data_IF_133206260665
#
_entry.id   IF_133206260665
#
_cell.length_a   1.000
_cell.length_b   1.000
_cell.length_c   1.000
_cell.angle_alpha   90.00
_cell.angle_beta   90.00
_cell.angle_gamma   90.00
#
_symmetry.space_group_name_H-M   'P 1'
#
loop_
_entity.id
_entity.type
_entity.pdbx_description
1 polymer ?
#
# COMPACT_ATOMS: atom_id res chain seq x y z
N UNK A 1 -2.20 -1.45 -18.74
CA UNK A 1 -1.05 -0.39 -17.69
C UNK A 1 -1.61 -1.43 -16.59
N UNK A 2 -0.25 -1.70 -16.07
CA UNK A 2 -0.30 -2.16 -14.65
C UNK A 2 -0.21 -1.44 -13.57
N UNK A 3 -0.79 -1.57 -12.39
CA UNK A 3 -1.00 -1.05 -10.95
C UNK A 3 -0.67 -2.27 -10.23
N UNK A 4 0.61 -1.60 -9.31
CA UNK A 4 1.25 -2.62 -7.80
C UNK A 4 1.07 -1.13 -7.28
N UNK A 5 0.23 -1.45 -5.71
CA UNK A 5 -0.14 -1.02 -4.90
C UNK A 5 0.40 -1.40 -3.57
N UNK A 6 1.76 -0.93 -2.95
CA UNK A 6 2.17 -1.63 -1.86
C UNK A 6 1.54 -0.77 -0.73
N UNK A 7 1.40 -1.86 0.92
CA UNK A 7 0.82 -1.61 1.90
C UNK A 7 1.36 -2.03 2.86
N UNK A 8 1.62 -1.73 4.02
CA UNK A 8 1.72 -2.25 5.12
C UNK A 8 2.39 -1.40 6.02
N UNK A 9 2.67 -1.85 7.42
CA UNK A 9 3.18 -0.75 8.72
C UNK A 9 4.79 -0.17 8.09
N UNK A 10 5.11 0.48 9.09
CA UNK A 10 6.68 1.37 9.29
C UNK A 10 7.17 0.12 9.40
N UNK A 11 8.59 -0.02 8.85
CA UNK A 11 9.49 -0.98 8.56
C UNK A 11 9.21 -2.41 8.31
N UNK A 12 8.13 -2.63 7.41
CA UNK A 12 7.92 -4.08 6.82
C UNK A 12 8.80 -3.92 5.44
N UNK A 13 9.60 -2.92 5.03
CA UNK A 13 10.23 -2.95 3.56
C UNK A 13 9.65 -2.56 2.28
N UNK A 14 9.08 -1.78 2.62
CA UNK A 14 8.05 -0.80 1.47
C UNK A 14 8.87 -0.32 0.35
N UNK A 15 9.96 0.86 1.20
CA UNK A 15 10.52 1.25 0.16
C UNK A 15 11.73 0.08 -0.62
N UNK A 16 11.74 -0.51 0.35
CA UNK A 16 13.16 -1.95 -0.51
C UNK A 16 12.61 -2.77 -1.40
N UNK A 17 11.25 -2.65 -1.28
CA UNK A 17 10.34 -3.68 -2.27
C UNK A 17 10.13 -2.51 -3.46
N UNK A 18 10.05 -1.13 -3.33
CA UNK A 18 9.98 -0.01 -4.47
C UNK A 18 10.73 -0.07 -5.22
N UNK A 19 11.95 0.03 -4.52
CA UNK A 19 13.43 -0.47 -5.31
C UNK A 19 13.82 -1.47 -6.42
N UNK A 20 13.43 -2.40 -5.23
CA UNK A 20 13.75 -3.73 -6.33
C UNK A 20 13.10 -4.01 -7.63
N UNK A 21 11.84 -3.52 -7.26
CA UNK A 21 10.73 -3.44 -7.96
C UNK A 21 10.91 -2.43 -9.64
N UNK A 22 11.64 -1.34 -8.98
CA UNK A 22 12.12 -0.43 -10.09
C UNK A 22 13.46 -0.72 -10.99
N UNK A 23 14.03 -1.77 -10.18
CA UNK A 23 15.27 -1.85 -10.74
C UNK A 23 15.03 -2.83 -11.79
N UNK A 24 14.15 -4.14 -11.71
CA UNK A 24 13.45 -4.82 -11.92
C UNK A 24 12.77 -4.16 -13.67
N UNK A 25 11.40 -3.20 -13.22
CA UNK A 25 11.06 -2.91 -14.56
C UNK A 25 11.65 -2.20 -15.48
N UNK A 26 13.03 -1.24 -14.82
CA UNK A 26 14.18 -0.63 -15.28
C UNK A 26 14.35 -1.04 -16.66
N UNK A 27 14.84 -2.44 -16.68
CA UNK A 27 15.11 -3.74 -17.74
C UNK A 27 14.03 -4.05 -19.19
N UNK A 28 12.77 -3.92 -18.60
CA UNK A 28 11.96 -4.82 -19.38
C UNK A 28 11.21 -3.50 -20.78
N UNK A 29 11.70 -2.26 -20.67
CA UNK A 29 11.54 -1.72 -22.06
C UNK A 29 9.73 -0.93 -21.49
N UNK A 30 8.88 -0.88 -20.41
CA UNK A 30 8.13 -0.50 -19.79
C UNK A 30 8.35 1.02 -19.37
N UNK A 31 7.01 1.90 -19.46
CA UNK A 31 7.39 2.96 -18.75
C UNK A 31 7.21 3.30 -17.29
N UNK A 32 7.88 3.07 -16.65
CA UNK A 32 7.55 3.18 -15.01
C UNK A 32 7.33 4.65 -14.30
N UNK A 33 5.99 4.74 -13.40
CA UNK A 33 6.16 5.89 -12.41
C UNK A 33 5.54 5.15 -11.20
N UNK A 34 6.43 6.00 -10.61
CA UNK A 34 6.47 5.25 -8.71
C UNK A 34 5.55 6.56 -8.30
N UNK A 35 4.52 6.50 -7.37
CA UNK A 35 3.84 7.55 -6.54
C UNK A 35 4.29 6.86 -4.80
N UNK A 36 4.87 7.58 -4.47
CA UNK A 36 4.92 7.69 -2.81
C UNK A 36 3.77 8.71 -2.29
N UNK A 37 3.17 8.20 -1.03
CA UNK A 37 1.70 8.91 -1.13
C UNK A 37 2.82 8.87 0.98
N UNK A 38 2.27 10.62 1.27
CA UNK A 38 2.39 10.85 2.30
C UNK A 38 1.90 11.25 3.23
N UNK A 39 2.45 12.24 4.19
CA UNK A 39 1.17 12.85 5.57
C UNK A 39 0.24 13.39 5.16
N UNK A 40 -1.26 13.44 5.28
CA UNK A 40 -1.81 14.30 5.37
C UNK A 40 -1.98 15.46 5.52
N UNK A 41 -2.14 16.57 4.51
CA UNK A 41 -2.20 18.29 4.83
C UNK A 41 -3.31 18.88 5.85
N UNK A 42 -3.18 19.63 6.72
CA UNK A 42 -4.11 20.32 7.16
C UNK A 42 -3.91 20.49 8.98
N UNK A 43 -4.38 21.53 8.74
CA UNK A 43 -4.61 21.71 10.63
C UNK A 43 -5.71 21.01 11.80
N UNK A 44 -6.68 20.60 11.40
CA UNK A 44 -7.30 20.35 11.58
C UNK A 44 -7.39 18.51 11.89
N UNK A 45 -8.22 17.94 12.17
CA UNK A 45 -7.94 16.18 11.55
C UNK A 45 -9.72 15.84 10.17
N UNK A 46 -10.11 17.34 10.35
CA UNK A 46 -11.27 16.86 9.35
C UNK A 46 -10.78 17.72 8.29
N UNK A 47 -9.80 19.01 8.10
CA UNK A 47 -8.74 19.14 7.21
C UNK A 47 -7.94 18.18 6.80
N UNK A 48 -7.29 17.16 7.18
CA UNK A 48 -6.25 16.57 7.13
C UNK A 48 -7.14 15.39 6.22
N UNK A 49 -8.23 14.87 6.87
CA UNK A 49 -9.16 13.63 5.72
C UNK A 49 -9.68 14.11 4.52
N UNK A 50 -10.55 15.42 4.37
CA UNK A 50 -11.06 15.94 3.09
C UNK A 50 -9.59 16.15 2.05
N UNK A 51 -8.43 16.52 2.60
CA UNK A 51 -6.85 16.60 2.28
C UNK A 51 -7.15 14.74 0.96
N UNK A 52 -6.65 14.08 2.00
CA UNK A 52 -6.54 13.08 1.23
C UNK A 52 -7.78 12.39 0.38
N UNK A 53 -8.92 12.43 1.20
CA UNK A 53 -9.54 12.03 0.42
C UNK A 53 -9.98 12.78 -1.34
N UNK A 54 -9.56 14.16 -1.41
CA UNK A 54 -9.39 15.23 -2.79
C UNK A 54 -8.08 14.23 -3.54
N UNK A 55 -6.96 13.96 -2.64
CA UNK A 55 -5.73 13.70 -3.57
C UNK A 55 -5.60 12.58 -3.71
N UNK A 56 -6.62 11.35 -3.43
CA UNK A 56 -6.90 10.01 -3.31
C UNK A 56 -8.04 10.12 -4.99
N UNK A 57 -8.79 11.04 -5.17
CA UNK A 57 -9.68 10.88 -6.03
C UNK A 57 -9.18 11.57 -7.46
N UNK A 58 -8.17 12.72 -6.95
CA UNK A 58 -7.81 13.25 -8.17
C UNK A 58 -6.40 12.28 -8.59
N UNK A 59 -6.11 11.45 -7.72
CA UNK A 59 -4.90 10.43 -8.00
C UNK A 59 -5.50 9.03 -8.92
N UNK A 60 -7.18 8.45 -8.54
CA UNK A 60 -8.08 7.82 -9.41
C UNK A 60 -8.18 8.13 -10.69
N UNK A 61 -8.95 9.52 -11.00
CA UNK A 61 -8.66 10.41 -11.95
C UNK A 61 -7.73 10.32 -12.80
N UNK A 62 -6.24 9.99 -12.32
CA UNK A 62 -5.49 10.36 -13.23
C UNK A 62 -5.10 8.96 -13.90
N UNK A 63 -5.27 7.85 -12.69
CA UNK A 63 -5.11 6.68 -13.13
C UNK A 63 -5.93 5.84 -14.32
N UNK A 64 -7.25 6.46 -14.22
CA UNK A 64 -8.43 6.01 -15.46
C UNK A 64 -8.05 6.83 -16.47
N UNK A 65 -7.38 8.24 -16.59
CA UNK A 65 -6.79 8.44 -18.03
C UNK A 65 -5.77 8.09 -18.61
N UNK A 66 -4.77 7.16 -17.80
CA UNK A 66 -4.12 6.05 -18.27
C UNK A 66 -4.06 5.19 -17.99
N UNK A 67 -5.07 4.57 -18.19
CA UNK A 67 -5.17 2.93 -18.26
C UNK A 67 -5.24 2.20 -19.29
N UNK A 68 -5.22 2.83 -20.45
CA UNK A 68 -5.14 2.72 -21.61
C UNK A 68 -3.93 2.19 -22.59
N UNK A 69 -2.69 3.06 -21.86
CA UNK A 69 -1.39 3.21 -21.67
C UNK A 69 -0.88 1.73 -21.98
N UNK A 70 -0.41 1.40 -23.10
CA UNK A 70 0.45 0.28 -22.98
C UNK A 70 2.02 0.25 -22.25
N UNK A 71 2.13 -1.09 -21.77
CA UNK A 71 3.42 -1.32 -21.27
C UNK A 71 4.29 -0.13 -20.41
N UNK A 72 2.84 0.20 -19.21
CA UNK A 72 3.23 1.01 -18.31
C UNK A 72 2.98 0.16 -16.97
N UNK A 73 3.87 0.45 -16.40
CA UNK A 73 3.89 -0.06 -14.85
C UNK A 73 3.89 1.02 -13.58
N UNK A 74 2.71 1.36 -13.00
CA UNK A 74 2.11 2.06 -12.30
C UNK A 74 2.72 1.48 -11.08
N UNK A 75 3.61 2.00 -10.07
CA UNK A 75 3.54 1.64 -8.31
C UNK A 75 2.84 2.60 -7.18
N UNK A 76 2.44 2.45 -6.70
CA UNK A 76 2.22 3.36 -5.53
C UNK A 76 2.72 2.66 -4.24
N UNK A 77 3.64 3.48 -3.65
CA UNK A 77 3.88 3.10 -2.83
C UNK A 77 3.24 3.84 -0.75
N UNK A 78 2.38 3.24 -0.87
CA UNK A 78 0.88 3.31 -0.25
C UNK A 78 0.11 3.82 -0.86
N UNK A 79 -1.01 3.65 -0.03
CA UNK A 79 -2.64 3.92 -0.88
C UNK A 79 -3.55 4.47 -0.29
N UNK A 80 -4.88 4.61 -0.52
CA UNK A 80 -5.84 4.91 -0.17
C UNK A 80 -6.37 4.16 1.18
N UNK A 81 -5.48 2.64 1.01
CA UNK A 81 -5.60 1.61 1.59
C UNK A 81 -5.44 2.06 3.28
N UNK A 82 -4.51 2.44 3.41
CA UNK A 82 -3.72 3.13 4.59
C UNK A 82 -4.94 3.73 5.24
N UNK A 83 -6.14 4.94 4.60
CA UNK A 83 -6.63 5.62 5.06
C UNK A 83 -7.37 5.08 6.78
N UNK A 84 -8.22 3.81 5.68
CA UNK A 84 -8.60 2.61 6.56
C UNK A 84 -7.83 2.34 7.67
N UNK A 85 -6.41 2.39 7.74
CA UNK A 85 -6.08 2.44 8.85
C UNK A 85 -5.47 3.44 9.78
N UNK A 86 -4.67 4.70 9.28
CA UNK A 86 -4.52 5.99 9.93
C UNK A 86 -5.06 6.76 10.32
N UNK A 87 -6.58 6.98 9.58
CA UNK A 87 -7.86 7.55 9.71
C UNK A 87 -7.95 7.19 11.71
N UNK A 88 -8.75 6.12 11.23
CA UNK A 88 -9.34 5.25 12.36
C UNK A 88 -8.53 5.55 13.93
N UNK A 89 -6.91 5.19 13.54
CA UNK A 89 -5.58 5.63 14.86
C UNK A 89 -5.82 6.43 14.91
N UNK A 90 -5.54 7.50 14.37
CA UNK A 90 -4.98 8.93 14.77
C UNK A 90 -5.65 9.98 14.24
N UNK A 91 -6.22 10.24 13.66
CA UNK A 91 -7.59 11.41 13.31
C UNK A 91 -9.27 10.81 13.97
N UNK A 92 -8.88 9.56 14.17
CA UNK A 92 -10.87 9.62 14.85
C UNK A 92 -11.72 9.67 13.78
N UNK A 93 -11.20 9.35 12.22
CA UNK A 93 -12.02 9.71 11.24
C UNK A 93 -12.46 7.76 10.70
N UNK A 94 -13.62 7.44 10.22
CA UNK A 94 -14.32 6.47 9.66
C UNK A 94 -14.19 6.70 8.02
N UNK A 95 -13.13 6.23 7.08
CA UNK A 95 -12.73 6.72 6.14
C UNK A 95 -13.21 5.33 5.12
N UNK A 96 -13.72 4.07 5.77
CA UNK A 96 -14.18 3.04 4.83
C UNK A 96 -14.87 3.15 3.40
N UNK A 97 -16.02 3.67 4.48
CA UNK A 97 -16.88 3.97 3.08
C UNK A 97 -16.90 4.75 1.76
N UNK A 98 -15.93 5.97 1.83
CA UNK A 98 -15.49 6.46 0.32
C UNK A 98 -14.30 6.01 -0.18
N UNK A 99 -13.33 4.92 0.91
CA UNK A 99 -12.56 4.55 0.32
C UNK A 99 -12.88 3.14 -0.94
N UNK A 100 -13.71 2.39 -0.39
CA UNK A 100 -14.45 1.86 -1.14
C UNK A 100 -15.26 2.09 -2.06
N UNK A 101 -16.02 2.95 -1.92
CA UNK A 101 -16.52 4.14 -3.18
C UNK A 101 -15.58 4.49 -4.12
N UNK A 102 -14.25 4.37 -3.81
CA UNK A 102 -13.65 5.13 -4.94
C UNK A 102 -13.01 4.03 -6.04
N UNK A 103 -12.68 3.06 -5.39
CA UNK A 103 -12.64 1.56 -5.67
C UNK A 103 -13.91 0.95 -6.67
N UNK A 104 -15.06 0.71 -6.17
CA UNK A 104 -15.60 0.84 -7.26
C UNK A 104 -16.29 1.87 -8.34
N UNK A 105 -16.09 2.85 -7.86
CA UNK A 105 -16.11 4.34 -9.27
C UNK A 105 -15.12 3.75 -10.42
N UNK A 106 -14.25 3.34 -9.80
CA UNK A 106 -12.85 3.47 -10.50
C UNK A 106 -12.67 1.75 -11.05
N UNK A 107 -14.05 1.34 -10.56
CA UNK A 107 -13.61 -0.23 -10.95
C UNK A 107 -12.32 -0.65 -11.04
N UNK A 108 -11.67 -0.57 -9.85
CA UNK A 108 -10.64 -1.71 -9.07
C UNK A 108 -11.13 -2.78 -8.71
N UNK A 109 -12.67 -2.91 -8.57
CA UNK A 109 -12.63 -4.40 -8.45
C UNK A 109 -13.16 -5.23 -9.31
N UNK A 110 -13.23 -4.60 -10.88
CA UNK A 110 -13.07 -5.50 -11.92
C UNK A 110 -11.98 -5.22 -13.10
N UNK A 111 -11.01 -4.99 -12.10
CA UNK A 111 -10.09 -4.61 -13.33
C UNK A 111 -8.74 -5.51 -12.99
N UNK A 112 -8.51 -6.59 -14.06
CA UNK A 112 -7.38 -7.84 -13.42
C UNK A 112 -5.96 -6.78 -13.70
N UNK A 113 -5.32 -5.89 -13.89
CA UNK A 113 -4.11 -5.70 -13.85
C UNK A 113 -4.02 -4.61 -12.64
N UNK A 114 -4.76 -4.73 -12.09
CA UNK A 114 -4.89 -4.02 -10.27
C UNK A 114 -3.89 -4.93 -9.40
N UNK A 115 -3.05 -4.32 -8.71
CA UNK A 115 -2.67 -5.90 -7.21
C UNK A 115 -2.25 -5.21 -6.23
N UNK A 116 -2.94 -5.60 -5.11
CA UNK A 116 -2.51 -5.42 -4.08
C UNK A 116 -1.49 -6.00 -2.72
N UNK A 117 -0.26 -5.68 -2.58
CA UNK A 117 0.57 -6.24 -2.27
C UNK A 117 0.83 -6.22 -0.40
N UNK A 118 0.49 -6.49 0.44
CA UNK A 118 0.44 -6.31 1.81
C UNK A 118 1.31 -7.29 2.59
N UNK A 119 2.61 -6.20 2.71
CA UNK A 119 3.61 -6.46 4.00
C UNK A 119 3.19 -6.64 5.13
N UNK A 120 3.65 -7.51 5.62
CA UNK A 120 3.33 -7.79 7.55
C UNK A 120 4.45 -8.71 7.87
N UNK A 121 4.63 -7.69 9.84
CA UNK A 121 5.52 -8.85 10.38
C UNK A 121 5.36 -8.51 11.51
N UNK A 122 5.96 -9.55 12.37
CA UNK A 122 5.05 -9.51 13.63
C UNK A 122 5.21 -8.52 14.60
N UNK A 123 4.01 -8.08 15.57
CA UNK A 123 4.12 -6.30 16.31
C UNK A 123 5.53 -6.83 16.90
N UNK A 124 6.40 -7.42 17.64
CA UNK A 124 7.41 -7.88 18.84
C UNK A 124 8.94 -7.23 17.43
N UNK A 125 8.62 -8.22 16.30
CA UNK A 125 9.92 -8.33 15.52
C UNK A 125 9.93 -6.74 15.15
N UNK A 126 8.48 -6.08 14.84
CA UNK A 126 8.35 -4.60 14.20
C UNK A 126 9.01 -3.41 15.55
N UNK A 127 8.38 -3.61 16.92
CA UNK A 127 8.85 -2.91 17.99
C UNK A 127 10.35 -2.55 18.45
N UNK A 128 10.82 -4.02 18.56
CA UNK A 128 12.82 -4.40 18.26
C UNK A 128 13.32 -3.44 17.25
N UNK A 129 12.86 -3.75 16.15
CA UNK A 129 13.38 -3.04 14.99
C UNK A 129 13.10 -1.68 14.60
N UNK A 130 12.15 -0.94 15.56
CA UNK A 130 11.91 0.35 15.37
C UNK A 130 13.04 1.64 15.61
N UNK A 131 13.64 2.36 14.53
CA UNK A 131 14.07 3.30 14.55
C UNK A 131 13.55 5.02 15.28
N UNK A 132 12.77 4.87 15.88
CA UNK A 132 12.02 5.88 16.32
C UNK A 132 11.66 6.70 14.99
N UNK A 133 11.09 6.68 14.34
CA UNK A 133 10.37 7.20 12.85
C UNK A 133 9.18 6.78 12.90
N UNK A 134 8.91 5.70 13.57
CA UNK A 134 7.44 5.10 13.54
C UNK A 134 6.32 5.97 14.64
N UNK A 135 4.73 6.15 14.37
CA UNK A 135 4.03 6.37 14.95
C UNK A 135 3.78 6.25 16.04
N UNK A 136 4.47 4.60 16.79
CA UNK A 136 4.82 4.46 17.65
C UNK A 136 5.58 3.26 18.20
N UNK A 137 6.18 2.83 19.02
CA UNK A 137 7.13 1.68 18.88
C UNK A 137 6.65 0.54 20.28
N UNK A 138 5.62 0.90 20.45
CA UNK A 138 4.27 0.21 21.76
C UNK A 138 4.25 -1.21 20.59
N UNK A 139 4.26 -2.25 21.08
CA UNK A 139 3.90 -3.71 21.02
C UNK A 139 2.33 -3.95 20.55
N UNK A 140 1.06 -2.70 21.28
CA UNK A 140 0.18 -2.99 21.58
C UNK A 140 0.13 -1.92 20.07
N UNK A 141 -0.15 -0.88 19.99
CA UNK A 141 0.06 0.10 18.90
C UNK A 141 0.07 -0.58 17.23
N UNK A 142 1.35 -1.21 17.60
CA UNK A 142 2.15 -2.15 16.26
C UNK A 142 0.96 -3.18 16.16
N UNK A 143 0.33 -4.11 17.12
CA UNK A 143 -1.09 -5.46 17.49
C UNK A 143 -2.31 -4.54 16.64
N UNK A 144 -2.50 -3.33 17.00
CA UNK A 144 -3.55 -2.75 16.42
C UNK A 144 -3.78 -2.39 15.06
N UNK A 145 -2.42 -1.71 15.01
CA UNK A 145 -2.14 -1.09 13.15
C UNK A 145 -2.09 -2.40 12.25
N UNK A 146 -1.35 -3.74 12.72
CA UNK A 146 -1.70 -4.93 11.98
C UNK A 146 -2.79 -4.97 11.81
N UNK A 147 -3.99 -5.28 13.09
CA UNK A 147 -5.05 -5.22 12.87
C UNK A 147 -6.08 -4.59 11.80
N UNK A 148 -5.75 -3.47 11.77
CA UNK A 148 -6.51 -2.65 10.92
C UNK A 148 -6.02 -2.87 9.77
N UNK A 149 -4.66 -3.19 9.11
CA UNK A 149 -4.23 -3.06 7.94
C UNK A 149 -4.84 -4.16 6.91
N UNK A 150 -5.01 -5.71 8.01
CA UNK A 150 -5.79 -6.97 7.94
C UNK A 150 -6.89 -6.80 7.26
N UNK A 151 -7.93 -5.89 8.38
CA UNK A 151 -9.26 -5.87 8.26
C UNK A 151 -9.78 -4.45 6.70
N UNK A 152 -8.71 -3.29 6.53
CA UNK A 152 -8.33 -3.05 5.21
C UNK A 152 -8.39 -3.83 4.05
N UNK A 153 -7.52 -4.79 4.18
CA UNK A 153 -7.05 -5.41 2.73
C UNK A 153 -8.01 -6.35 2.64
N UNK A 154 -8.34 -7.22 3.87
CA UNK A 154 -9.62 -7.72 3.66
C UNK A 154 -11.07 -6.86 3.19
N UNK A 155 -11.32 -5.51 3.19
CA UNK A 155 -12.13 -5.02 3.02
C UNK A 155 -12.16 -4.53 1.48
N UNK A 156 -11.19 -4.49 1.13
CA UNK A 156 -10.75 -3.66 -0.35
C UNK A 156 -11.23 -4.39 -1.17
N UNK A 157 -11.81 -4.03 -2.06
CA UNK A 157 -12.47 -4.60 -3.70
C UNK A 157 -11.14 -4.91 -4.40
N UNK A 158 -10.41 -4.85 -4.63
CA UNK A 158 -9.02 -5.00 -6.03
C UNK A 158 -9.42 -6.63 -5.74
N UNK A 159 -9.72 -7.09 -6.57
CA UNK A 159 -9.49 -8.88 -6.91
C UNK A 159 -8.19 -9.33 -6.84
N UNK A 160 -7.35 -9.12 -7.08
CA UNK A 160 -5.67 -9.58 -6.99
C UNK A 160 -4.81 -8.92 -5.73
N UNK A 161 -4.71 -10.29 -4.66
CA UNK A 161 -4.23 -9.95 -3.50
C UNK A 161 -3.15 -10.77 -3.03
N UNK A 162 -2.00 -10.11 -2.55
CA UNK A 162 -1.10 -10.89 -1.74
C UNK A 162 -0.52 -10.82 -0.60
N UNK A 163 -0.68 -11.48 0.57
CA UNK A 163 -0.16 -10.77 1.76
C UNK A 163 1.16 -11.76 1.89
N UNK A 164 1.94 -11.08 2.44
CA UNK A 164 3.46 -11.89 2.36
C UNK A 164 4.04 -10.92 3.74
N UNK A 165 4.49 -12.12 4.47
CA UNK A 165 4.99 -11.87 5.80
C UNK A 165 6.63 -11.79 5.50
N UNK A 166 7.04 -10.70 5.60
CA UNK A 166 8.37 -10.30 5.36
C UNK A 166 9.74 -10.74 6.87
N UNK A 167 8.95 -11.44 7.73
CA UNK A 167 10.07 -11.89 8.56
C UNK A 167 9.61 -13.24 9.24
N UNK A 168 11.00 -13.88 9.38
CA UNK A 168 10.78 -15.38 9.95
C UNK A 168 11.44 -15.19 11.13
N UNK A 169 11.06 -15.76 12.79
CA UNK A 169 11.67 -15.15 13.76
C UNK A 169 12.25 -13.73 14.23
N UNK A 170 13.31 -13.46 14.22
CA UNK A 170 13.60 -12.35 14.57
C UNK A 170 14.55 -11.47 13.64
N UNK A 171 14.21 -12.39 12.36
CA UNK A 171 15.28 -11.90 10.91
C UNK A 171 14.37 -11.28 9.71
N UNK A 172 14.68 -10.53 8.96
CA UNK A 172 13.92 -10.27 7.52
C UNK A 172 14.47 -11.32 6.80
N UNK A 173 13.25 -11.53 5.88
CA UNK A 173 13.55 -12.69 4.42
C UNK A 173 14.22 -11.82 4.22
N UNK A 174 15.08 -12.38 2.89
CA UNK A 174 15.90 -11.90 2.40
C UNK A 174 15.04 -11.40 0.85
N UNK A 175 15.35 -9.62 0.15
CA UNK A 175 14.25 -8.69 0.20
C UNK A 175 14.15 -9.14 -1.39
N UNK A 176 15.22 -10.15 -2.08
CA UNK A 176 15.26 -11.08 -3.35
C UNK A 176 14.03 -11.88 -3.66
N UNK A 177 13.71 -13.07 -2.36
CA UNK A 177 13.07 -13.65 -2.13
C UNK A 177 11.45 -13.41 -2.25
N UNK A 178 11.56 -11.68 -1.56
CA UNK A 178 9.70 -11.12 -1.60
C UNK A 178 9.85 -10.50 -2.92
N UNK A 179 10.86 -9.80 -3.76
CA UNK A 179 10.79 -9.32 -4.73
C UNK A 179 10.08 -10.29 -5.63
N UNK A 180 10.76 -11.56 -5.54
CA UNK A 180 10.66 -13.10 -6.58
C UNK A 180 8.81 -13.40 -6.81
N UNK A 181 8.46 -13.48 -5.04
CA UNK A 181 7.24 -13.57 -5.33
C UNK A 181 5.87 -13.02 -5.42
N UNK A 182 6.61 -11.41 -5.32
CA UNK A 182 6.05 -10.22 -6.15
C UNK A 182 5.99 -10.62 -7.79
N UNK A 183 7.05 -10.70 -7.94
CA UNK A 183 6.95 -10.65 -9.82
C UNK A 183 6.30 -11.76 -10.34
N UNK A 184 6.23 -12.99 -9.65
CA UNK A 184 5.63 -14.04 -10.07
C UNK A 184 3.97 -13.90 -9.92
N UNK A 185 3.34 -13.52 -8.67
CA UNK A 185 2.29 -13.10 -8.82
C UNK A 185 1.78 -11.76 -9.80
N UNK A 186 2.53 -10.84 -10.46
CA UNK A 186 2.18 -10.12 -11.18
C UNK A 186 2.33 -10.22 -12.60
N UNK A 187 3.12 -11.24 -12.82
CA UNK A 187 3.03 -11.71 -14.39
C UNK A 187 2.46 -12.84 -14.77
N UNK A 188 2.23 -13.77 -13.74
CA UNK A 188 1.75 -15.08 -14.18
C UNK A 188 -0.06 -15.26 -13.76
N UNK A 189 -0.79 -13.63 -13.83
CA UNK A 189 -2.01 -13.62 -13.40
C UNK A 189 -2.66 -12.96 -14.27
#
# INVERSE_FOLDING_TARGET
MKLIIIEGGDRVGKDTLVKNLQEYFVDKDVSLMIKHWGFPQGKTNEEKTAYQKEQFRNEFVRFNTLRDVKEMVVIWNRSHIGEMVYGPLYRGSDPKSWVISLEEEFRFDKDPEIYLIYLKADPEFLAVNDDGRSFSNKIVDKQQELRFFREAYESSKIMKKLMIKVNKQNEYIESTRILDEVIQFVTQS
#
